data_IF_599358158261
#
_entry.id   IF_599358158261
#
_cell.length_a   1.000
_cell.length_b   1.000
_cell.length_c   1.000
_cell.angle_alpha   90.00
_cell.angle_beta   90.00
_cell.angle_gamma   90.00
#
_symmetry.space_group_name_H-M   'P 1'
#
loop_
_entity.id
_entity.type
_entity.pdbx_description
1 polymer ?
#
# COMPACT_ATOMS: atom_id res chain seq x y z
N UNK A 1 13.32 -16.52 -2.19
CA UNK A 1 13.59 -15.23 -1.16
C UNK A 1 12.66 -15.63 0.50
N UNK A 2 11.47 -15.20 0.78
CA UNK A 2 10.92 -15.53 1.84
C UNK A 2 10.76 -16.90 2.50
N UNK A 3 11.14 -18.10 1.57
CA UNK A 3 11.41 -19.38 2.60
C UNK A 3 12.58 -19.42 3.05
N UNK A 4 13.61 -19.01 2.46
CA UNK A 4 15.10 -18.61 3.19
C UNK A 4 15.29 -17.72 4.36
N UNK A 5 14.65 -16.40 4.63
CA UNK A 5 14.15 -15.50 5.24
C UNK A 5 13.44 -16.74 6.80
N UNK A 6 12.62 -17.13 6.62
CA UNK A 6 11.78 -18.37 7.35
C UNK A 6 12.42 -19.64 8.22
N UNK A 7 13.20 -20.15 6.90
CA UNK A 7 14.35 -21.29 7.57
C UNK A 7 15.15 -20.53 8.50
N UNK A 8 15.83 -19.48 7.82
CA UNK A 8 16.54 -18.37 9.16
C UNK A 8 16.39 -18.17 10.40
N UNK A 9 15.14 -18.36 10.60
CA UNK A 9 13.98 -17.95 11.66
C UNK A 9 14.24 -16.35 11.82
N UNK A 10 14.44 -15.72 10.63
CA UNK A 10 14.51 -14.11 10.66
C UNK A 10 12.98 -13.74 10.18
N UNK A 11 12.58 -12.28 10.76
CA UNK A 11 11.32 -11.88 10.13
C UNK A 11 10.09 -13.00 10.76
N UNK A 12 9.70 -13.71 12.12
CA UNK A 12 8.67 -14.12 12.43
C UNK A 12 7.30 -13.66 12.22
N UNK A 13 7.20 -12.26 12.98
CA UNK A 13 6.31 -11.50 13.01
C UNK A 13 6.18 -10.45 12.28
N UNK A 14 6.72 -10.07 11.30
CA UNK A 14 6.53 -9.05 9.83
C UNK A 14 5.39 -9.36 9.27
N UNK A 15 4.87 -8.24 9.21
CA UNK A 15 3.87 -7.89 8.75
C UNK A 15 4.44 -7.39 7.21
N UNK A 16 3.81 -7.72 6.00
CA UNK A 16 4.37 -7.51 4.87
C UNK A 16 3.27 -6.74 3.85
N UNK A 17 3.49 -5.24 3.75
CA UNK A 17 2.60 -4.18 3.10
C UNK A 17 3.22 -4.52 1.74
N UNK A 18 1.85 -4.73 1.12
CA UNK A 18 1.77 -4.39 -0.77
C UNK A 18 0.56 -4.12 -1.37
N UNK A 19 0.67 -4.08 -2.88
CA UNK A 19 -0.37 -3.22 -4.08
C UNK A 19 -1.87 -4.31 -4.12
N UNK A 20 -1.74 -5.58 -3.45
CA UNK A 20 -2.33 -6.59 -4.00
C UNK A 20 -1.84 -7.68 -5.22
N UNK A 21 -0.81 -7.13 -4.83
CA UNK A 21 0.30 -8.28 -5.58
C UNK A 21 0.71 -9.67 -5.44
N UNK A 22 0.22 -10.67 -5.73
CA UNK A 22 -0.28 -12.05 -4.95
C UNK A 22 1.03 -12.74 -4.94
N UNK A 23 2.07 -12.26 -5.41
CA UNK A 23 3.69 -13.06 -5.01
C UNK A 23 4.18 -12.20 -3.44
N UNK A 24 3.45 -11.16 -3.35
CA UNK A 24 3.40 -11.17 -1.59
C UNK A 24 2.40 -11.33 -0.79
N UNK A 25 1.36 -12.19 -1.40
CA UNK A 25 0.60 -12.57 -0.22
C UNK A 25 0.60 -14.00 0.75
N UNK A 26 1.84 -13.87 1.27
CA UNK A 26 2.82 -14.59 1.86
C UNK A 26 2.54 -14.04 3.48
N UNK A 27 2.86 -15.34 4.68
CA UNK A 27 2.45 -14.85 6.15
C UNK A 27 1.56 -13.66 6.38
N UNK A 28 1.74 -12.71 7.28
CA UNK A 28 0.92 -11.41 7.88
C UNK A 28 0.74 -10.50 6.75
N UNK A 29 0.00 -10.58 5.88
CA UNK A 29 -0.35 -9.51 5.27
C UNK A 29 -1.18 -8.28 5.24
N UNK A 30 -0.57 -7.27 4.87
CA UNK A 30 -1.68 -5.69 4.70
C UNK A 30 -1.44 -5.37 3.53
N UNK A 31 -2.65 -4.28 3.13
CA UNK A 31 -2.78 -3.84 2.08
C UNK A 31 -2.57 -2.24 2.22
N UNK A 32 -1.83 -1.75 1.55
CA UNK A 32 -1.92 -0.85 0.66
C UNK A 32 -2.80 0.50 0.87
N UNK A 33 -2.87 1.47 1.71
CA UNK A 33 -3.67 2.37 1.10
C UNK A 33 -4.22 3.69 0.37
N UNK A 34 -3.13 3.74 -0.02
CA UNK A 34 -2.92 4.26 -1.61
C UNK A 34 -3.08 3.99 -2.64
N UNK A 35 -2.95 2.54 -2.42
CA UNK A 35 -3.00 1.50 -4.03
C UNK A 35 -4.85 1.15 -3.77
N UNK A 36 -5.33 1.39 -2.42
CA UNK A 36 -6.55 0.99 -2.36
C UNK A 36 -7.74 2.45 -2.88
N UNK A 37 -7.10 3.75 -2.45
CA UNK A 37 -7.78 4.68 -2.63
C UNK A 37 -7.52 4.94 -4.27
N UNK A 38 -6.24 4.89 -4.62
CA UNK A 38 -5.59 4.69 -6.31
C UNK A 38 -6.56 3.96 -7.09
N UNK A 39 -7.52 2.54 -6.67
CA UNK A 39 -8.36 2.04 -7.61
C UNK A 39 -9.75 2.83 -7.75
N UNK A 40 -10.30 3.54 -6.57
CA UNK A 40 -11.23 4.56 -6.93
C UNK A 40 -11.12 5.87 -7.84
N UNK A 41 -9.93 5.87 -7.23
CA UNK A 41 -9.39 7.42 -8.38
C UNK A 41 -9.28 7.02 -9.79
N UNK A 42 -9.28 5.76 -10.20
CA UNK A 42 -9.05 5.11 -11.22
C UNK A 42 -10.43 5.14 -12.21
N UNK A 43 -11.11 4.98 -11.37
CA UNK A 43 -12.68 4.93 -11.90
C UNK A 43 -12.89 6.01 -13.36
N UNK A 44 -13.28 5.48 -14.42
CA UNK A 44 -14.15 6.29 -15.43
C UNK A 44 -15.23 6.75 -14.96
N UNK A 45 -15.47 8.09 -14.29
CA UNK A 45 -16.81 8.78 -14.29
C UNK A 45 -17.27 9.78 -15.55
N UNK A 46 -18.30 9.20 -16.34
CA UNK A 46 -18.70 9.67 -17.40
C UNK A 46 -20.08 11.13 -17.18
N UNK A 47 -20.45 10.36 -16.28
CA UNK A 47 -21.48 11.74 -15.44
C UNK A 47 -21.25 12.46 -14.50
N UNK A 48 -21.93 13.75 -14.21
CA UNK A 48 -21.45 14.56 -12.76
C UNK A 48 -21.83 13.84 -11.79
N UNK A 49 -23.05 12.90 -11.73
CA UNK A 49 -23.58 12.17 -10.12
C UNK A 49 -22.70 10.99 -10.36
N UNK A 50 -22.00 10.45 -11.36
CA UNK A 50 -20.65 9.45 -11.12
C UNK A 50 -19.76 10.19 -10.54
N UNK A 51 -18.98 11.17 -10.62
CA UNK A 51 -17.75 11.80 -10.53
C UNK A 51 -18.56 12.56 -9.09
N UNK A 52 -19.62 13.00 -9.30
CA UNK A 52 -19.70 13.54 -7.33
C UNK A 52 -19.96 12.10 -6.60
N UNK A 53 -19.99 11.19 -6.45
CA UNK A 53 -20.18 10.00 -6.28
C UNK A 53 -18.59 9.30 -6.04
N UNK A 54 -18.16 9.26 -7.05
CA UNK A 54 -16.56 9.16 -6.99
C UNK A 54 -15.70 9.89 -5.94
N UNK A 55 -16.05 11.13 -6.00
CA UNK A 55 -15.07 12.22 -5.20
C UNK A 55 -15.44 12.13 -3.69
N UNK A 56 -16.67 12.26 -3.55
CA UNK A 56 -17.45 12.03 -1.86
C UNK A 56 -16.79 10.45 -1.35
N UNK A 57 -16.49 9.47 -2.07
CA UNK A 57 -15.97 8.42 -1.43
C UNK A 57 -14.29 8.60 -1.38
N UNK A 58 -13.75 8.97 -2.42
CA UNK A 58 -12.53 9.60 -2.13
C UNK A 58 -12.10 10.30 -0.90
N UNK A 59 -12.97 11.45 -0.72
CA UNK A 59 -12.75 12.29 0.76
C UNK A 59 -13.07 10.98 1.74
N UNK A 60 -13.97 10.38 1.97
CA UNK A 60 -13.89 9.96 2.91
C UNK A 60 -12.69 8.63 3.38
N UNK A 61 -12.34 8.08 2.28
CA UNK A 61 -11.61 7.18 2.36
C UNK A 61 -10.65 7.99 2.80
N UNK A 62 -9.69 9.30 1.79
CA UNK A 62 -8.69 9.94 3.11
C UNK A 62 -8.84 10.49 4.00
N UNK A 63 -9.96 11.40 4.81
CA UNK A 63 -10.23 11.19 6.19
C UNK A 63 -10.26 9.75 7.07
N UNK A 64 -10.46 8.48 6.64
CA UNK A 64 -10.44 7.33 7.42
C UNK A 64 -8.77 7.31 7.45
N UNK A 65 -7.86 7.36 6.30
CA UNK A 65 -6.97 7.17 6.16
C UNK A 65 -5.87 8.09 7.03
N UNK A 66 -6.29 9.45 7.42
CA UNK A 66 -6.10 10.20 8.39
C UNK A 66 -6.41 10.01 9.61
N UNK A 67 -7.07 9.45 10.04
CA UNK A 67 -7.41 8.82 11.32
C UNK A 67 -6.69 7.49 11.74
N UNK A 68 -7.16 6.83 10.54
CA UNK A 68 -5.40 5.50 10.96
C UNK A 68 -4.08 5.78 11.49
N UNK A 69 -3.64 7.06 10.53
CA UNK A 69 -2.04 7.75 10.86
C UNK A 69 -2.19 8.27 12.49
N UNK A 70 -3.51 9.09 13.10
CA UNK A 70 -3.62 9.68 14.11
C UNK A 70 -3.62 8.05 15.28
N UNK A 71 -4.23 7.41 14.59
CA UNK A 71 -4.26 5.90 15.46
C UNK A 71 -2.54 5.74 15.73
N UNK A 72 -2.01 5.47 14.59
CA UNK A 72 -1.24 4.73 14.91
C UNK A 72 -0.20 5.29 16.03
N UNK A 73 -0.26 6.50 16.21
CA UNK A 73 0.44 7.24 17.32
C UNK A 73 -0.27 7.13 19.25
N UNK A 74 -1.30 7.08 18.77
CA UNK A 74 -2.07 6.53 20.29
C UNK A 74 -3.39 5.50 20.21
N UNK A 75 -2.86 4.81 19.99
CA UNK A 75 -3.88 3.59 20.01
C UNK A 75 -4.69 2.80 20.81
N UNK A 76 -6.03 3.31 20.87
CA UNK A 76 -6.85 2.91 22.31
C UNK A 76 -7.97 1.87 21.65
N UNK A 77 -8.66 1.10 22.60
CA UNK A 77 -9.36 -0.14 21.50
C UNK A 77 -10.28 0.91 21.30
N UNK A 78 -11.10 2.31 21.86
CA UNK A 78 -12.47 2.86 22.04
C UNK A 78 -11.94 3.45 20.49
N UNK A 79 -11.04 4.26 20.13
CA UNK A 79 -10.49 4.50 18.46
C UNK A 79 -10.67 3.26 17.73
N UNK A 80 -9.91 1.89 18.22
CA UNK A 80 -10.06 0.85 16.73
C UNK A 80 -11.30 0.37 16.47
N UNK A 81 -12.50 0.23 17.21
CA UNK A 81 -13.70 -0.52 17.38
C UNK A 81 -14.41 1.09 16.38
N UNK A 82 -14.10 2.64 16.49
CA UNK A 82 -14.68 3.33 16.28
C UNK A 82 -14.16 3.20 14.31
N UNK A 83 -12.73 3.53 14.30
CA UNK A 83 -12.56 3.28 12.73
C UNK A 83 -13.22 1.86 11.94
N UNK A 84 -12.96 0.75 12.88
CA UNK A 84 -13.66 -0.72 12.32
C UNK A 84 -15.14 -0.16 11.53
N UNK A 85 -15.61 0.83 12.62
CA UNK A 85 -17.12 0.87 12.11
C UNK A 85 -17.34 1.67 11.23
N UNK A 86 -16.38 2.87 10.89
CA UNK A 86 -16.50 3.67 9.98
C UNK A 86 -15.98 3.01 8.68
N UNK A 87 -14.97 2.09 8.67
CA UNK A 87 -14.71 1.50 7.80
C UNK A 87 -16.19 0.94 6.62
N UNK A 88 -16.66 -0.16 7.61
CA UNK A 88 -18.20 -0.71 7.16
C UNK A 88 -19.12 0.22 6.73
N UNK A 89 -19.16 1.53 7.25
CA UNK A 89 -19.87 2.35 6.81
C UNK A 89 -19.62 3.24 5.54
N UNK A 90 -18.56 3.37 5.32
CA UNK A 90 -17.84 3.95 3.94
C UNK A 90 -17.92 3.20 2.47
N UNK A 91 -17.42 1.89 3.11
CA UNK A 91 -17.54 0.37 2.04
C UNK A 91 -18.55 0.07 1.46
N UNK A 92 -19.52 0.15 2.46
CA UNK A 92 -20.92 -0.69 2.50
C UNK A 92 -21.57 0.12 1.27
N UNK A 93 -21.56 1.47 1.73
CA UNK A 93 -22.51 2.67 0.73
C UNK A 93 -23.07 1.93 -0.18
N UNK A 94 -24.14 2.08 -0.44
CA UNK A 94 -24.91 2.26 -2.34
C UNK A 94 -24.95 3.93 -2.91
N UNK A 95 -23.81 3.74 -3.62
CA UNK A 95 -24.29 5.19 -4.75
C UNK A 95 -24.45 5.38 -5.67
N UNK A 96 -25.41 4.39 -6.05
CA UNK A 96 -26.07 4.25 -7.13
C UNK A 96 -24.92 4.82 -8.91
N UNK A 97 -23.68 4.02 -8.60
CA UNK A 97 -22.50 3.84 -9.54
C UNK A 97 -22.20 2.15 -9.28
N UNK A 98 -22.84 1.49 -10.17
CA UNK A 98 -22.69 0.09 -9.85
C UNK A 98 -21.15 -0.24 -10.39
N UNK A 99 -20.57 0.48 -11.18
CA UNK A 99 -19.09 -0.18 -10.86
C UNK A 99 -18.01 0.32 -9.32
N UNK A 100 -18.79 1.88 -9.17
CA UNK A 100 -18.19 1.89 -7.82
C UNK A 100 -18.68 1.23 -6.86
N UNK A 101 -20.18 1.19 -6.46
CA UNK A 101 -20.24 -0.09 -5.57
C UNK A 101 -19.41 -1.40 -5.53
N UNK A 102 -19.32 -2.28 -6.64
CA UNK A 102 -18.48 -3.55 -6.74
C UNK A 102 -17.54 -3.11 -6.10
N UNK A 103 -16.36 -2.27 -6.53
CA UNK A 103 -15.74 -1.85 -6.02
C UNK A 103 -14.96 -1.78 -4.44
N UNK A 104 -15.89 -0.99 -4.04
CA UNK A 104 -16.20 -1.16 -2.26
C UNK A 104 -16.39 -2.39 -1.90
N UNK A 105 -17.29 -3.18 -2.16
CA UNK A 105 -17.30 -4.11 -2.01
C UNK A 105 -16.04 -5.49 -2.00
N UNK A 106 -15.02 -5.02 -2.97
CA UNK A 106 -14.35 -5.70 -3.33
C UNK A 106 -13.14 -5.45 -2.03
N UNK A 107 -13.21 -4.31 -1.96
CA UNK A 107 -12.38 -3.53 -1.11
C UNK A 107 -12.86 -3.56 0.39
N UNK A 108 -14.28 -3.87 0.63
CA UNK A 108 -14.52 -4.02 2.24
C UNK A 108 -14.44 -5.82 2.57
N UNK A 109 -14.14 -6.56 1.50
CA UNK A 109 -14.27 -8.25 1.29
C UNK A 109 -12.15 -8.08 1.98
N UNK A 110 -11.10 -7.38 1.38
CA UNK A 110 -10.16 -7.27 2.35
C UNK A 110 -10.25 -5.99 3.11
N UNK A 111 -10.89 -6.34 4.18
CA UNK A 111 -10.95 -5.43 5.67
C UNK A 111 -10.17 -5.63 6.27
N UNK A 112 -9.80 -7.24 6.80
CA UNK A 112 -8.21 -7.60 7.38
C UNK A 112 -7.21 -7.37 7.07
N UNK A 113 -6.68 -6.86 5.76
CA UNK A 113 -5.59 -6.59 5.35
C UNK A 113 -5.36 -5.03 5.45
N UNK A 114 -6.43 -4.30 5.02
CA UNK A 114 -6.51 -2.89 4.91
C UNK A 114 -6.50 -2.08 6.46
N UNK A 115 -6.95 -2.89 7.05
CA UNK A 115 -7.09 -2.67 8.73
C UNK A 115 -5.98 -3.62 9.43
N UNK A 116 -4.91 -4.04 8.99
CA UNK A 116 -3.94 -5.05 9.57
C UNK A 116 -3.34 -3.62 10.30
N UNK A 117 -3.23 -2.50 10.22
CA UNK A 117 -2.45 -1.11 11.49
C UNK A 117 -3.44 -1.24 12.42
N UNK A 118 -4.35 -1.63 12.69
CA UNK A 118 -5.32 -1.94 14.08
C UNK A 118 -4.47 -2.74 15.00
N UNK A 119 -4.11 -4.02 14.48
CA UNK A 119 -3.37 -5.01 15.42
C UNK A 119 -1.67 -4.93 15.66
N UNK A 120 -1.49 -3.97 14.77
CA UNK A 120 0.15 -3.66 14.14
C UNK A 120 0.15 -2.12 14.12
N UNK A 121 0.11 -1.23 15.03
CA UNK A 121 0.29 -0.15 14.92
C UNK A 121 1.74 0.29 14.13
N UNK A 122 2.53 0.31 14.10
CA UNK A 122 4.28 0.20 13.97
C UNK A 122 4.21 -0.07 12.04
N UNK A 123 3.51 -0.69 11.40
CA UNK A 123 3.40 -1.09 10.11
C UNK A 123 3.23 -0.09 9.54
N UNK A 124 3.51 0.53 8.22
CA UNK A 124 3.66 1.65 6.96
C UNK A 124 2.03 1.28 6.56
N UNK A 125 1.42 2.29 6.37
CA UNK A 125 -0.35 2.38 5.86
C UNK A 125 0.26 2.32 4.68
N UNK A 126 1.34 2.43 3.89
CA UNK A 126 1.87 2.53 2.27
C UNK A 126 2.83 2.37 2.22
N UNK A 127 3.03 2.02 1.31
CA UNK A 127 4.84 2.08 0.18
C UNK A 127 5.37 2.97 -0.59
N UNK A 128 5.04 4.16 0.44
CA UNK A 128 6.19 4.82 -0.79
C UNK A 128 7.58 5.11 -0.46
N UNK A 129 8.12 4.87 0.53
CA UNK A 129 9.70 4.80 1.23
C UNK A 129 9.95 3.47 -0.08
N UNK A 130 9.23 2.23 0.06
CA UNK A 130 9.60 1.22 -0.92
C UNK A 130 9.55 1.38 -2.42
N UNK A 131 8.45 2.54 -2.48
CA UNK A 131 8.58 2.57 -4.34
C UNK A 131 9.27 3.84 -4.76
N UNK A 132 9.93 4.63 -3.64
CA UNK A 132 10.92 6.03 -3.80
C UNK A 132 12.73 4.49 -3.76
N UNK A 133 12.64 4.19 -3.09
CA UNK A 133 13.68 3.25 -3.70
C UNK A 133 13.95 2.38 -4.63
N UNK A 134 12.72 1.82 -5.25
CA UNK A 134 13.06 1.24 -6.64
C UNK A 134 13.32 2.44 -7.82
N UNK A 135 12.90 3.74 -7.76
CA UNK A 135 12.36 5.04 -9.00
C UNK A 135 13.74 4.99 -9.47
N UNK A 136 14.84 4.40 -8.69
CA UNK A 136 16.05 4.46 -9.13
C UNK A 136 16.44 3.65 -10.42
N UNK A 137 16.10 2.63 -9.66
CA UNK A 137 16.25 1.16 -10.77
C UNK A 137 15.21 1.44 -12.21
N UNK A 138 14.09 1.97 -11.62
CA UNK A 138 12.97 1.86 -12.86
C UNK A 138 13.18 3.05 -13.54
N UNK A 139 13.73 4.26 -13.71
CA UNK A 139 14.35 5.61 -14.57
C UNK A 139 15.44 4.73 -15.02
N UNK A 140 16.71 4.25 -14.24
CA UNK A 140 17.38 4.20 -15.22
C UNK A 140 17.14 2.96 -16.12
N UNK A 141 16.26 2.12 -15.97
CA UNK A 141 16.27 0.57 -17.21
C UNK A 141 15.24 1.25 -17.96
N UNK A 142 14.43 2.87 -17.81
CA UNK A 142 13.91 3.37 -19.08
C UNK A 142 14.67 3.94 -19.91
N UNK A 143 15.61 4.97 -19.20
CA UNK A 143 17.06 5.77 -19.98
C UNK A 143 17.52 4.28 -20.59
N UNK A 144 18.03 3.17 -20.05
CA UNK A 144 19.06 2.40 -20.70
C UNK A 144 18.41 1.28 -21.26
N UNK A 145 17.11 1.12 -21.73
CA UNK A 145 16.42 0.30 -21.89
C UNK A 145 17.17 -1.09 -21.94
N UNK A 146 17.20 -1.13 -20.41
CA UNK A 146 17.31 -2.42 -19.40
C UNK A 146 19.26 -2.47 -19.68
N UNK A 147 19.42 -3.58 -19.21
CA UNK A 147 20.53 -4.33 -18.85
C UNK A 147 21.16 -5.60 -20.17
N UNK A 148 22.37 -5.49 -20.72
CA UNK A 148 22.69 -6.48 -21.97
C UNK A 148 23.12 -7.60 -21.59
N UNK A 149 23.76 -7.65 -20.52
CA UNK A 149 24.15 -8.65 -20.05
C UNK A 149 24.25 -9.16 -18.34
N UNK A 150 24.25 -10.19 -17.85
CA UNK A 150 24.22 -10.38 -16.42
C UNK A 150 25.34 -9.76 -15.35
N UNK A 151 26.84 -9.89 -15.77
CA UNK A 151 27.59 -8.99 -15.32
C UNK A 151 27.05 -6.83 -15.27
N UNK A 152 26.61 -6.81 -16.13
CA UNK A 152 26.03 -5.17 -16.38
C UNK A 152 25.24 -5.56 -15.53
N UNK A 153 24.08 -6.05 -15.38
CA UNK A 153 23.37 -6.53 -14.05
C UNK A 153 23.68 -6.26 -12.64
N UNK A 154 24.11 -7.18 -12.15
CA UNK A 154 25.33 -7.12 -11.30
C UNK A 154 25.84 -6.05 -10.92
N UNK A 155 26.24 -5.36 -11.55
CA UNK A 155 27.86 -4.08 -11.53
C UNK A 155 26.18 -3.18 -11.32
N UNK A 156 25.78 -2.99 -11.82
CA UNK A 156 24.20 -1.60 -11.97
C UNK A 156 23.52 -2.00 -10.47
N UNK A 157 22.96 -2.94 -9.42
CA UNK A 157 22.29 -3.24 -9.03
C UNK A 157 23.06 -3.05 -7.61
N UNK A 158 24.45 -3.55 -7.79
CA UNK A 158 25.68 -3.29 -6.63
C UNK A 158 25.64 -1.69 -6.40
N UNK A 159 26.37 -1.20 -7.45
CA UNK A 159 26.37 0.56 -7.23
C UNK A 159 24.83 1.21 -6.89
N UNK A 160 23.86 0.78 -7.29
CA UNK A 160 22.62 1.56 -6.78
C UNK A 160 22.40 1.46 -5.33
N UNK A 161 22.87 0.24 -5.17
CA UNK A 161 22.31 -0.46 -3.75
C UNK A 161 23.71 0.39 -2.58
N UNK A 162 24.73 0.34 -3.41
CA UNK A 162 25.89 1.12 -2.40
C UNK A 162 25.19 2.58 -2.38
N UNK A 163 25.28 3.43 -3.18
CA UNK A 163 24.58 4.58 -3.47
C UNK A 163 23.27 5.45 -2.51
N UNK A 164 22.52 4.41 -2.54
CA UNK A 164 21.15 3.96 -1.93
C UNK A 164 20.98 4.20 -0.30
N UNK A 165 22.19 3.47 -0.57
CA UNK A 165 22.82 3.16 1.60
C UNK A 165 23.53 4.32 1.61
N UNK A 166 24.70 4.69 1.25
CA UNK A 166 25.25 6.05 1.85
C UNK A 166 24.20 6.84 1.83
N UNK A 167 23.42 7.82 0.97
CA UNK A 167 22.28 8.23 0.96
C UNK A 167 21.74 8.71 2.00
N UNK A 168 20.79 6.72 2.64
CA UNK A 168 19.87 6.34 4.03
C UNK A 168 20.67 7.21 4.97
N UNK A 169 22.29 6.73 5.32
CA UNK A 169 23.47 7.13 5.91
C UNK A 169 23.82 8.48 6.31
N UNK A 170 22.95 9.72 5.69
CA UNK A 170 23.87 10.90 5.12
C UNK A 170 25.55 10.89 5.16
N UNK A 171 26.12 10.11 4.30
CA UNK A 171 27.23 9.98 3.79
C UNK A 171 27.17 10.65 2.13
N UNK A 172 28.00 11.56 1.74
CA UNK A 172 28.47 12.57 0.46
C UNK A 172 29.69 11.80 0.17
#
# INVERSE_FOLDING_TARGET
MWGSIKAHGFLKDTVIVSDDAGQFDVARHALCWVHAERLVHKLDAFTDRHRAAQQLVRSLIWWLYRDLKAYCRDPTPQRESALRARFDWIFQRRTGFDILDRLLARLHANKPELLMVLERPEIPLHTNGSENDIRCHVTRRKLSAGTRSDPGRDCRDAFLGLAKTCAKLGIS
#
